data_IF_273012992639
#
_entry.id   IF_273012992639
#
_cell.length_a   1.000
_cell.length_b   1.000
_cell.length_c   1.000
_cell.angle_alpha   90.00
_cell.angle_beta   90.00
_cell.angle_gamma   90.00
#
_symmetry.space_group_name_H-M   'P 1'
#
loop_
_entity.id
_entity.type
_entity.pdbx_description
1 polymer ?
#
# COMPACT_ATOMS: atom_id res chain seq x y z
N UNK A 1 6.79 -2.91 27.16
CA UNK A 1 5.21 -2.98 25.67
C UNK A 1 5.02 -2.07 24.91
N UNK A 2 5.63 -2.10 23.92
CA UNK A 2 5.32 -1.08 22.81
C UNK A 2 3.83 -1.54 22.16
N UNK A 3 2.72 -0.90 21.91
CA UNK A 3 1.42 -1.26 21.31
C UNK A 3 1.23 -0.25 19.82
N UNK A 4 0.93 -0.23 19.36
CA UNK A 4 0.31 -0.12 17.90
C UNK A 4 -1.17 0.56 18.13
N UNK A 5 -1.61 0.08 18.76
CA UNK A 5 -2.94 0.34 18.80
C UNK A 5 -3.89 0.26 20.50
N UNK A 6 -4.89 1.09 20.65
CA UNK A 6 -6.03 0.30 21.69
C UNK A 6 -5.92 -0.61 21.57
N UNK A 7 -6.66 -1.22 20.66
CA UNK A 7 -6.95 -2.72 21.04
C UNK A 7 -5.86 -3.55 21.16
N UNK A 8 -4.33 -3.52 20.78
CA UNK A 8 -3.61 -4.73 21.23
C UNK A 8 -2.89 -3.82 22.68
N UNK A 9 -3.16 -2.67 23.06
CA UNK A 9 -3.33 -2.45 24.43
C UNK A 9 -4.12 -3.16 25.29
N UNK A 10 -5.53 -3.11 24.79
CA UNK A 10 -6.79 -3.63 25.95
C UNK A 10 -6.19 -5.40 26.11
N UNK A 11 -5.60 -5.72 25.03
CA UNK A 11 -5.23 -7.51 24.99
C UNK A 11 -3.72 -7.44 25.78
N UNK A 12 -3.20 -6.87 26.02
CA UNK A 12 -1.61 -6.22 27.16
C UNK A 12 -2.51 -5.94 28.26
N UNK A 13 -3.35 -5.42 28.84
CA UNK A 13 -3.63 -5.20 29.76
C UNK A 13 -4.19 -6.34 30.45
N UNK A 14 -5.49 -7.01 29.81
CA UNK A 14 -6.11 -8.20 29.81
C UNK A 14 -5.13 -9.51 30.22
N UNK A 15 -3.99 -9.29 29.44
CA UNK A 15 -2.69 -10.37 29.81
C UNK A 15 -1.76 -10.21 31.01
N UNK A 16 -2.24 -9.05 32.06
CA UNK A 16 -1.13 -8.85 32.91
C UNK A 16 -0.52 -8.12 32.75
N UNK A 17 -0.11 -7.28 32.03
CA UNK A 17 0.38 -6.37 31.74
C UNK A 17 0.16 -5.18 32.33
N UNK A 18 1.00 -4.63 33.38
CA UNK A 18 1.12 -3.38 33.90
C UNK A 18 1.04 -2.01 33.15
N UNK A 19 0.04 -1.37 33.33
CA UNK A 19 -0.46 0.51 32.50
C UNK A 19 1.08 0.84 32.19
N UNK A 20 1.69 0.91 33.47
CA UNK A 20 3.06 1.40 33.47
C UNK A 20 3.86 1.17 32.78
N UNK A 21 4.21 -0.23 32.27
CA UNK A 21 4.96 -0.90 31.45
C UNK A 21 4.60 -0.57 29.59
N UNK A 22 3.47 -0.30 29.45
CA UNK A 22 2.76 -0.41 27.93
C UNK A 22 3.53 1.01 27.76
N UNK A 23 3.95 1.07 26.44
CA UNK A 23 3.75 2.40 25.36
C UNK A 23 3.31 2.36 24.28
N UNK A 24 2.00 3.56 23.88
CA UNK A 24 1.71 3.54 22.51
C UNK A 24 1.97 4.77 21.45
N UNK A 25 3.14 3.77 20.37
CA UNK A 25 3.76 5.44 19.44
C UNK A 25 3.17 4.52 18.34
N UNK A 26 2.30 4.08 18.28
CA UNK A 26 1.73 3.10 17.26
C UNK A 26 2.90 2.17 15.82
N UNK A 27 2.26 1.77 14.66
CA UNK A 27 3.03 1.14 14.43
C UNK A 27 4.41 1.69 13.68
N UNK A 28 5.55 1.12 14.25
CA UNK A 28 6.96 1.63 13.45
C UNK A 28 7.30 1.67 12.08
N UNK A 29 7.39 3.02 11.15
CA UNK A 29 7.65 2.77 9.76
C UNK A 29 9.21 3.03 9.90
N UNK A 30 9.61 2.81 8.69
CA UNK A 30 10.91 3.46 8.25
C UNK A 30 10.85 4.97 8.32
N UNK A 31 12.57 6.38 8.45
CA UNK A 31 12.40 7.09 8.50
C UNK A 31 11.99 7.85 7.27
N UNK A 32 12.22 7.00 5.94
CA UNK A 32 11.72 7.58 4.76
C UNK A 32 10.44 7.45 4.38
N UNK A 33 9.81 6.74 5.18
CA UNK A 33 8.05 7.05 5.20
C UNK A 33 7.34 7.68 6.17
N UNK A 34 8.36 8.20 7.16
CA UNK A 34 7.88 9.58 7.90
C UNK A 34 7.26 10.56 7.24
N UNK A 35 7.78 11.29 6.21
CA UNK A 35 6.93 12.72 5.66
C UNK A 35 6.46 12.35 4.77
N UNK A 36 4.88 12.55 4.61
CA UNK A 36 4.06 12.57 3.97
C UNK A 36 4.88 13.76 2.67
N UNK A 37 5.14 13.65 1.57
CA UNK A 37 5.70 14.90 0.90
C UNK A 37 4.96 15.79 1.22
N UNK A 38 4.66 17.02 2.02
CA UNK A 38 4.33 18.08 2.48
C UNK A 38 4.96 19.06 0.93
N UNK A 39 5.87 18.94 -0.10
CA UNK A 39 5.88 19.49 -0.99
C UNK A 39 5.08 19.54 -2.56
N UNK A 40 4.13 20.22 -2.43
CA UNK A 40 3.08 20.85 -3.82
C UNK A 40 2.86 19.64 -4.86
N UNK A 41 1.17 19.72 -4.79
CA UNK A 41 0.59 18.56 -6.18
C UNK A 41 1.59 18.93 -7.31
N UNK A 42 2.09 19.47 -7.78
CA UNK A 42 3.22 19.85 -9.30
C UNK A 42 4.57 19.01 -9.11
N UNK A 43 5.37 18.52 -7.71
CA UNK A 43 5.99 17.72 -7.62
C UNK A 43 5.56 16.74 -7.57
N UNK A 44 4.62 16.69 -7.03
CA UNK A 44 3.74 15.06 -7.08
C UNK A 44 3.30 14.73 -8.43
N UNK A 45 2.49 15.41 -9.20
CA UNK A 45 2.17 14.88 -10.94
C UNK A 45 3.74 14.66 -11.99
N UNK A 46 5.02 15.43 -11.15
CA UNK A 46 5.95 14.81 -11.65
C UNK A 46 6.72 13.47 -11.58
N UNK A 47 6.54 13.37 -9.93
CA UNK A 47 6.88 11.91 -9.49
C UNK A 47 5.77 10.93 -10.61
N UNK A 48 4.73 11.25 -10.51
CA UNK A 48 3.85 10.51 -11.57
C UNK A 48 3.90 9.83 -12.43
N UNK A 49 4.30 11.23 -13.15
CA UNK A 49 5.01 10.94 -14.94
C UNK A 49 5.88 9.98 -14.70
N UNK A 50 6.83 10.65 -13.89
CA UNK A 50 8.78 9.70 -13.21
C UNK A 50 7.98 8.18 -13.13
N UNK A 51 7.34 7.73 -12.88
CA UNK A 51 6.29 6.44 -12.90
C UNK A 51 5.92 5.95 -14.48
N UNK A 52 5.31 6.74 -15.14
CA UNK A 52 4.86 6.05 -16.38
C UNK A 52 3.62 6.48 -15.78
N UNK A 53 2.84 7.16 -14.96
CA UNK A 53 1.38 7.32 -14.52
C UNK A 53 0.98 8.26 -15.36
N UNK A 54 -0.46 8.17 -15.67
CA UNK A 54 -0.87 8.87 -16.14
C UNK A 54 -1.76 9.88 -14.86
N UNK A 55 -1.27 11.40 -15.43
CA UNK A 55 -1.03 12.16 -14.00
C UNK A 55 -2.71 12.66 -13.82
N UNK A 56 -3.10 12.52 -14.86
CA UNK A 56 -4.86 13.15 -14.53
C UNK A 56 -6.12 11.84 -14.06
N UNK A 57 -5.70 10.49 -13.80
CA UNK A 57 -5.90 9.70 -13.32
C UNK A 57 -5.62 9.31 -11.78
N UNK A 58 -6.96 8.63 -11.50
CA UNK A 58 -6.62 8.11 -10.02
C UNK A 58 -6.03 6.84 -10.13
N UNK A 59 -5.43 6.93 -9.14
CA UNK A 59 -4.44 5.34 -9.29
C UNK A 59 -4.90 4.47 -8.18
N UNK A 60 -4.64 3.35 -8.53
CA UNK A 60 -5.19 2.50 -7.61
C UNK A 60 -3.90 1.57 -7.39
N UNK A 61 -2.93 1.22 -6.64
CA UNK A 61 -2.05 0.80 -5.66
C UNK A 61 -2.32 -1.00 -5.26
N UNK A 62 -2.22 -1.43 -5.80
CA UNK A 62 -2.07 -3.15 -5.28
C UNK A 62 -0.64 -3.89 -4.97
N UNK A 63 -0.05 -3.71 -3.71
CA UNK A 63 1.03 -4.76 -3.29
C UNK A 63 0.88 -5.78 -2.63
N UNK A 64 1.83 -6.47 -3.17
CA UNK A 64 1.40 -8.12 -3.04
C UNK A 64 2.28 -8.73 -1.61
N UNK A 65 2.99 -7.96 -0.61
CA UNK A 65 4.45 -7.70 -0.22
C UNK A 65 5.73 -8.70 -0.52
N UNK A 66 6.45 -8.54 -0.08
CA UNK A 66 8.07 -8.88 -0.35
C UNK A 66 8.31 -10.43 -1.01
N UNK A 67 6.92 -11.10 -1.42
CA UNK A 67 7.14 -12.40 -2.08
C UNK A 67 5.95 -12.86 -3.05
N UNK A 68 5.07 -11.32 -2.28
CA UNK A 68 3.76 -11.68 -3.94
C UNK A 68 2.71 -12.63 -3.26
N UNK A 69 2.68 -13.07 -1.99
CA UNK A 69 1.61 -13.84 -1.62
C UNK A 69 0.03 -13.02 -1.78
N UNK A 70 -0.72 -14.05 -1.98
CA UNK A 70 -2.32 -14.06 -1.75
C UNK A 70 -2.74 -13.52 -3.16
N UNK A 71 -2.49 -13.67 -3.83
CA UNK A 71 -2.82 -14.12 -5.36
C UNK A 71 -3.10 -12.28 -5.99
N UNK A 72 -1.70 -11.56 -6.41
CA UNK A 72 -1.49 -10.81 -6.69
C UNK A 72 -2.01 -10.40 -8.14
N UNK A 73 -1.92 -11.20 -9.48
CA UNK A 73 -2.15 -11.47 -10.11
C UNK A 73 -3.94 -11.15 -10.35
N UNK A 74 -4.77 -12.35 -9.55
CA UNK A 74 -6.20 -12.24 -9.51
C UNK A 74 -6.58 -10.93 -8.98
N UNK A 75 -5.97 -10.58 -8.09
CA UNK A 75 -6.37 -9.22 -7.48
C UNK A 75 -6.31 -7.82 -8.45
N UNK A 76 -5.33 -7.99 -9.25
CA UNK A 76 -4.78 -6.83 -10.30
C UNK A 76 -6.11 -7.03 -11.42
N UNK A 77 -6.10 -8.60 -11.83
CA UNK A 77 -7.15 -8.41 -12.96
C UNK A 77 -8.76 -8.04 -12.92
N UNK A 78 -8.71 -8.78 -11.01
CA UNK A 78 -10.99 -8.11 -11.22
C UNK A 78 -10.54 -6.93 -10.87
N UNK A 79 -9.46 -6.17 -10.20
CA UNK A 79 -9.60 -4.65 -9.88
C UNK A 79 -9.47 -3.79 -11.15
N UNK A 80 -8.97 -4.17 -12.28
CA UNK A 80 -9.06 -3.51 -13.90
C UNK A 80 -9.97 -3.58 -14.11
N UNK A 81 -10.97 -5.05 -14.91
CA UNK A 81 -11.81 -5.23 -15.12
C UNK A 81 -12.92 -4.76 -14.70
N UNK A 82 -12.83 -4.68 -12.87
CA UNK A 82 -14.25 -3.64 -12.37
C UNK A 82 -14.14 -2.18 -12.51
N UNK A 83 -12.69 -1.55 -12.38
CA UNK A 83 -12.72 -0.01 -12.85
C UNK A 83 -12.77 0.17 -14.63
N UNK A 84 -12.73 -0.54 -15.12
CA UNK A 84 -13.36 -0.67 -16.66
C UNK A 84 -14.85 -0.36 -17.13
N UNK A 85 -15.26 -1.34 -16.27
CA UNK A 85 -16.63 -1.62 -16.16
C UNK A 85 -17.48 -0.43 -15.51
N UNK A 86 -17.14 -0.26 -14.16
CA UNK A 86 -17.95 0.94 -13.30
C UNK A 86 -17.33 2.04 -13.63
N UNK A 87 -15.95 2.76 -13.95
CA UNK A 87 -15.28 4.02 -14.42
C UNK A 87 -14.36 3.94 -15.35
N UNK A 88 -15.45 4.07 -16.47
CA UNK A 88 -14.56 3.80 -18.08
C UNK A 88 -13.35 4.76 -18.16
N UNK A 89 -12.09 4.52 -17.98
CA UNK A 89 -11.00 5.46 -18.34
C UNK A 89 -10.53 6.34 -17.13
N UNK A 90 -11.62 6.35 -15.65
CA UNK A 90 -11.33 7.14 -15.01
C UNK A 90 -10.05 6.74 -14.18
N UNK A 91 -9.77 5.44 -13.81
CA UNK A 91 -8.59 5.64 -12.87
C UNK A 91 -7.87 4.30 -13.95
N UNK A 92 -6.35 3.94 -13.14
CA UNK A 92 -5.05 3.14 -13.90
C UNK A 92 -5.09 2.07 -12.43
N UNK A 93 -4.53 1.11 -12.58
CA UNK A 93 -3.99 0.36 -11.68
C UNK A 93 -2.34 -0.01 -11.48
N UNK A 94 -2.00 0.08 -10.34
CA UNK A 94 -0.38 -0.21 -10.31
C UNK A 94 -0.30 -1.21 -9.58
N UNK A 95 0.76 -2.52 -10.16
CA UNK A 95 1.25 -3.64 -8.83
C UNK A 95 2.34 -3.24 -9.01
N UNK A 96 2.99 -3.28 -7.74
CA UNK A 96 4.20 -3.54 -7.15
C UNK A 96 4.62 -5.59 -6.35
N UNK A 97 5.54 -5.92 -7.45
CA UNK A 97 5.69 -7.10 -7.13
C UNK A 97 6.29 -7.65 -6.21
N UNK A 98 7.51 -6.49 -5.70
CA UNK A 98 8.56 -6.84 -4.66
C UNK A 98 9.60 -7.77 -5.39
N UNK A 99 9.99 -8.74 -4.67
CA UNK A 99 11.06 -9.37 -5.57
C UNK A 99 10.14 -10.91 -6.62
N UNK A 100 8.84 -11.13 -6.43
CA UNK A 100 8.14 -12.21 -7.47
C UNK A 100 8.31 -11.59 -9.02
N UNK A 101 9.43 -12.15 -9.21
CA UNK A 101 9.66 -11.60 -10.53
C UNK A 101 8.54 -12.40 -11.53
N UNK A 102 8.05 -13.52 -11.25
CA UNK A 102 7.31 -14.39 -11.99
C UNK A 102 6.15 -14.02 -11.98
N UNK A 103 5.12 -13.26 -10.95
CA UNK A 103 4.26 -12.00 -11.20
C UNK A 103 4.41 -11.51 -12.31
N UNK A 104 5.06 -10.30 -11.92
CA UNK A 104 5.63 -9.18 -12.73
C UNK A 104 5.66 -9.89 -14.10
N UNK A 105 6.17 -10.66 -14.78
CA UNK A 105 6.56 -11.41 -16.18
C UNK A 105 5.20 -11.41 -16.57
N UNK A 106 4.13 -12.00 -15.98
CA UNK A 106 2.61 -12.07 -16.31
C UNK A 106 2.23 -11.25 -16.14
N UNK A 107 1.97 -10.25 -15.47
CA UNK A 107 1.50 -8.88 -15.59
C UNK A 107 1.73 -8.17 -16.58
N UNK A 108 3.24 -8.28 -16.78
CA UNK A 108 3.69 -7.47 -18.18
C UNK A 108 3.21 -7.77 -20.06
N UNK A 109 3.07 -9.39 -19.76
CA UNK A 109 2.53 -9.59 -20.70
C UNK A 109 1.15 -9.52 -21.34
N UNK A 110 0.34 -8.85 -20.49
CA UNK A 110 -1.11 -8.48 -20.67
C UNK A 110 -1.10 -7.17 -21.19
#
# INVERSE_FOLDING_TARGET
CFVATDAVRRIAESRGVARSKIRQHGLPVRRPFWQASSGAAKLARRQIAALGLEVNRRTVLIVGGGDGLGGLESVVDATASRLAADQPGAAQVVAVCGRNSAARRRLEAR
#
